data_IF_299962661900
#
_entry.id   IF_299962661900
#
_cell.length_a   1.000
_cell.length_b   1.000
_cell.length_c   1.000
_cell.angle_alpha   90.00
_cell.angle_beta   90.00
_cell.angle_gamma   90.00
#
_symmetry.space_group_name_H-M   'P 1'
#
loop_
_entity.id
_entity.type
_entity.pdbx_description
1 polymer ?
#
# COMPACT_ATOMS: atom_id res chain seq x y z
N UNK A 1 1.88 -15.06 -1.14
CA UNK A 1 1.34 -13.97 -1.92
C UNK A 1 0.16 -13.52 -1.08
N UNK A 2 -0.13 -12.60 -0.09
CA UNK A 2 -1.02 -12.21 1.20
C UNK A 2 -1.86 -10.92 1.00
N UNK A 3 -1.04 -10.08 -0.52
CA UNK A 3 -2.28 -8.58 -0.67
C UNK A 3 -3.75 -9.35 -1.17
N UNK A 4 -4.42 -8.62 -0.29
CA UNK A 4 -6.06 -8.68 -1.24
C UNK A 4 -6.22 -7.66 -2.34
N UNK A 5 -5.49 -6.35 -2.23
CA UNK A 5 -6.33 -5.37 -2.41
C UNK A 5 -4.85 -4.37 -2.34
N UNK A 6 -4.42 -3.62 -3.78
CA UNK A 6 -3.98 -2.82 -4.29
C UNK A 6 -4.52 -1.38 -4.83
N UNK A 7 -4.22 -0.82 -3.88
CA UNK A 7 -4.70 1.01 -4.82
C UNK A 7 -3.82 1.62 -5.24
N UNK A 8 -3.67 2.46 -6.34
CA UNK A 8 -2.35 3.17 -6.12
C UNK A 8 -3.20 4.58 -6.31
N UNK A 9 -3.12 5.40 -5.76
CA UNK A 9 -3.57 7.23 -5.59
C UNK A 9 -2.92 8.09 -5.58
N UNK A 10 -3.81 9.62 -5.80
CA UNK A 10 -2.82 10.73 -5.97
C UNK A 10 -3.96 11.25 -5.38
N UNK A 11 -3.01 12.72 -4.22
CA UNK A 11 -4.19 13.35 -3.25
C UNK A 11 -4.23 14.82 -3.49
N UNK A 12 -2.95 15.12 -4.59
CA UNK A 12 -2.29 16.51 -5.58
C UNK A 12 -1.67 16.13 -6.51
N UNK A 13 -0.83 17.34 -6.87
CA UNK A 13 -0.13 17.19 -8.08
C UNK A 13 0.96 16.16 -8.13
N UNK A 14 1.59 16.51 -7.04
CA UNK A 14 3.42 15.26 -6.75
C UNK A 14 3.06 14.44 -5.42
N UNK A 15 1.94 14.45 -4.93
CA UNK A 15 1.62 13.77 -3.89
C UNK A 15 0.87 11.66 -4.22
N UNK A 16 1.90 11.15 -4.47
CA UNK A 16 1.06 9.78 -4.52
C UNK A 16 1.06 8.83 -3.38
N UNK A 17 0.35 7.87 -3.67
CA UNK A 17 0.39 6.82 -2.53
C UNK A 17 0.05 5.33 -2.51
N UNK A 18 0.08 4.01 -2.43
CA UNK A 18 -0.03 3.29 -2.37
C UNK A 18 -0.96 2.57 -0.99
N UNK A 19 -2.20 2.08 -1.42
CA UNK A 19 -2.77 1.53 -0.33
C UNK A 19 -3.70 -0.15 -0.42
N UNK A 20 -2.57 -0.87 0.37
CA UNK A 20 -2.81 -2.46 -0.03
C UNK A 20 -3.60 -3.23 1.38
N UNK A 21 -4.45 -3.88 1.16
CA UNK A 21 -4.82 -4.58 1.89
C UNK A 21 -4.43 -6.05 2.21
N UNK A 22 -4.54 -6.83 3.56
CA UNK A 22 -3.99 -7.93 3.67
C UNK A 22 -5.23 -8.97 4.56
N UNK A 23 -4.68 -9.97 4.62
CA UNK A 23 -6.11 -10.99 5.19
C UNK A 23 -5.19 -11.02 6.70
N UNK A 24 -3.92 -11.19 7.49
CA UNK A 24 -3.47 -10.65 8.55
C UNK A 24 -2.30 -10.18 8.58
N UNK A 25 -2.05 -9.96 9.59
CA UNK A 25 -0.47 -8.94 9.83
C UNK A 25 0.66 -9.60 9.49
N UNK A 26 0.59 -11.65 9.58
CA UNK A 26 1.77 -11.68 8.74
C UNK A 26 1.96 -11.67 7.15
N UNK A 27 1.08 -11.59 6.71
CA UNK A 27 0.60 -11.09 5.07
C UNK A 27 1.22 -9.77 5.17
N UNK A 28 0.64 -8.59 5.85
CA UNK A 28 1.32 -7.30 6.00
C UNK A 28 2.84 -7.12 6.52
N UNK A 29 3.49 -7.91 6.91
CA UNK A 29 4.97 -8.74 7.26
C UNK A 29 5.37 -8.93 6.33
N UNK A 30 5.15 -9.65 5.70
CA UNK A 30 5.65 -10.50 4.26
C UNK A 30 6.05 -9.41 3.17
N UNK A 31 4.83 -8.70 3.10
CA UNK A 31 4.88 -7.38 2.15
C UNK A 31 5.65 -6.45 2.14
N UNK A 32 5.72 -5.94 3.75
CA UNK A 32 6.64 -4.70 4.57
C UNK A 32 7.95 -5.04 4.11
N UNK A 33 8.72 -6.44 4.25
CA UNK A 33 9.71 -6.81 4.61
C UNK A 33 10.45 -7.40 2.69
N UNK A 34 9.09 -7.38 1.88
CA UNK A 34 9.51 -7.87 0.76
C UNK A 34 10.29 -7.34 -0.67
N UNK A 35 10.37 -7.32 -1.29
CA UNK A 35 11.08 -6.84 -2.44
C UNK A 35 10.64 -5.08 -2.74
N UNK A 36 9.08 -5.37 -2.67
CA UNK A 36 8.85 -3.49 -3.00
C UNK A 36 9.41 -2.50 -2.02
N UNK A 37 10.03 -3.15 -0.85
CA UNK A 37 10.19 -1.66 -0.08
C UNK A 37 11.98 -1.79 -0.75
N UNK A 38 12.76 -2.87 -0.93
CA UNK A 38 14.01 -3.07 -1.64
C UNK A 38 14.11 -1.69 -2.95
N UNK A 39 12.96 -2.04 -3.58
CA UNK A 39 12.54 -1.04 -5.01
C UNK A 39 12.43 0.05 -4.43
N UNK A 40 11.48 0.34 -3.88
CA UNK A 40 11.25 1.72 -3.30
C UNK A 40 12.77 2.51 -2.97
N UNK A 41 13.32 1.90 -2.17
CA UNK A 41 14.82 2.85 -1.72
C UNK A 41 15.54 2.50 -2.56
N UNK A 42 15.55 1.87 -3.68
CA UNK A 42 16.56 1.70 -4.72
C UNK A 42 16.16 3.34 -5.49
N UNK A 43 14.54 3.91 -5.97
CA UNK A 43 14.32 4.74 -6.56
C UNK A 43 13.90 6.03 -5.80
N UNK A 44 14.00 6.03 -4.76
CA UNK A 44 13.92 7.01 -3.65
C UNK A 44 14.54 8.34 -3.42
N UNK A 45 15.75 8.39 -4.44
CA UNK A 45 16.06 9.51 -4.77
C UNK A 45 15.72 10.57 -6.20
N UNK A 46 15.35 9.52 -6.89
CA UNK A 46 15.15 9.72 -7.92
C UNK A 46 13.73 10.23 -8.40
N UNK A 47 12.73 9.57 -7.25
CA UNK A 47 11.65 9.58 -7.55
C UNK A 47 10.33 10.66 -6.45
N UNK A 48 11.18 10.67 -4.71
CA UNK A 48 10.80 10.68 -3.87
C UNK A 48 11.55 11.98 -3.13
N UNK A 49 11.03 13.30 -2.66
CA UNK A 49 11.56 14.49 -2.04
C UNK A 49 12.28 14.05 -0.82
N UNK A 50 11.93 12.87 0.00
CA UNK A 50 12.28 12.30 0.89
C UNK A 50 12.17 10.25 0.99
N UNK A 51 12.41 10.03 2.18
CA UNK A 51 11.49 8.67 2.29
C UNK A 51 10.36 8.59 2.07
N UNK A 52 9.48 7.35 1.69
CA UNK A 52 7.84 7.24 2.27
C UNK A 52 7.45 7.47 3.40
N UNK A 53 6.47 7.61 3.56
CA UNK A 53 5.94 7.41 4.61
C UNK A 53 5.16 6.56 4.75
N UNK A 54 5.15 5.21 5.60
CA UNK A 54 4.34 4.37 5.57
C UNK A 54 3.83 4.36 7.48
N UNK A 55 2.40 3.80 7.33
CA UNK A 55 1.19 3.43 8.27
C UNK A 55 1.08 2.46 7.98
N UNK A 56 0.30 1.50 9.38
CA UNK A 56 -0.30 0.45 9.46
C UNK A 56 -1.80 1.11 10.02
N UNK A 57 -2.33 1.11 9.17
CA UNK A 57 -3.98 1.49 9.31
C UNK A 57 -4.53 0.14 9.45
N UNK A 58 -5.06 0.15 10.62
CA UNK A 58 -6.89 -0.77 11.12
C UNK A 58 -7.16 -0.72 10.08
N UNK A 59 -8.46 -1.57 9.11
CA UNK A 59 -9.59 -1.65 9.06
C UNK A 59 -10.71 -1.79 10.30
N UNK A 60 -11.49 -1.49 10.51
CA UNK A 60 -12.52 -1.28 11.41
C UNK A 60 -13.66 -2.14 10.43
N UNK A 61 -13.84 -1.75 9.37
CA UNK A 61 -15.14 -1.81 8.79
C UNK A 61 -14.74 -1.98 7.11
N UNK A 62 -15.70 -2.58 6.19
CA UNK A 62 -15.09 -2.50 5.09
C UNK A 62 -16.79 -2.95 4.50
N UNK A 63 -17.08 -1.96 3.50
CA UNK A 63 -18.57 -2.15 2.76
C UNK A 63 -18.46 -2.68 1.35
N UNK A 64 -19.02 -3.95 1.00
CA UNK A 64 -19.16 -4.40 -0.11
C UNK A 64 -20.13 -4.23 -0.50
N UNK A 65 -20.12 -3.79 -1.98
CA UNK A 65 -21.24 -3.59 -3.02
C UNK A 65 -21.54 -5.12 -3.87
N UNK A 66 -22.86 -5.54 -3.91
CA UNK A 66 -22.86 -6.55 -4.23
C UNK A 66 -23.78 -5.73 -5.40
N UNK A 67 -22.99 -5.56 -7.00
CA UNK A 67 -23.94 -5.56 -8.04
C UNK A 67 -25.15 -6.56 -8.37
N UNK A 68 -26.34 -5.68 -8.73
CA UNK A 68 -27.86 -5.93 -8.51
C UNK A 68 -27.35 -6.61 -10.16
N UNK A 69 -27.52 -7.86 -10.50
CA UNK A 69 -27.44 -7.94 -11.52
C UNK A 69 -28.89 -7.48 -12.41
#
# INVERSE_FOLDING_TARGET
MHILTCYSFRTDKDTFGIFDTFNDENGREAHLQGALLQLLRDKTEELLIGPPDIEKIQILSAKEFKTID
#
